data_IF_656543680506
#
_entry.id   IF_656543680506
#
_cell.length_a   1.000
_cell.length_b   1.000
_cell.length_c   1.000
_cell.angle_alpha   90.00
_cell.angle_beta   90.00
_cell.angle_gamma   90.00
#
_symmetry.space_group_name_H-M   'P 1'
#
loop_
_entity.id
_entity.type
_entity.pdbx_description
1 polymer ?
#
# COMPACT_ATOMS: atom_id res chain seq x y z
N UNK A 1 -2.16 0.40 -0.44
CA UNK A 1 -2.65 0.86 -2.56
C UNK A 1 -2.97 1.88 -2.03
N UNK A 2 -3.50 2.42 -3.20
CA UNK A 2 -4.27 3.52 -3.64
C UNK A 2 -5.37 3.44 -4.33
N UNK A 3 -6.31 3.73 -4.49
CA UNK A 3 -7.08 3.32 -5.39
C UNK A 3 -8.20 5.00 -5.94
N UNK A 4 -8.12 4.58 -7.22
CA UNK A 4 -9.03 5.48 -7.79
C UNK A 4 -10.29 4.97 -8.54
N UNK A 5 -11.46 5.65 -8.66
CA UNK A 5 -12.92 5.10 -9.16
C UNK A 5 -13.15 6.44 -9.72
N UNK A 6 -13.19 5.87 -11.51
CA UNK A 6 -13.63 7.09 -12.59
C UNK A 6 -15.32 7.29 -12.45
N UNK A 7 -15.07 8.72 -12.85
CA UNK A 7 -16.87 9.50 -11.98
C UNK A 7 -17.71 8.75 -13.18
N UNK A 8 -19.06 8.35 -12.48
CA UNK A 8 -19.94 7.88 -12.56
C UNK A 8 -20.83 8.11 -13.97
N UNK A 9 -20.20 9.40 -14.63
CA UNK A 9 -20.62 9.81 -15.83
C UNK A 9 -20.81 8.74 -16.95
N UNK A 10 -21.76 8.07 -17.52
CA UNK A 10 -22.11 7.51 -18.81
C UNK A 10 -21.40 7.79 -19.69
N UNK A 11 -20.85 8.89 -20.31
CA UNK A 11 -20.27 9.31 -21.16
C UNK A 11 -18.42 8.53 -20.94
N UNK A 12 -18.07 8.80 -19.97
CA UNK A 12 -16.69 8.29 -19.26
C UNK A 12 -16.16 7.65 -20.44
N UNK A 13 -14.80 7.78 -21.39
CA UNK A 13 -14.40 6.75 -22.31
C UNK A 13 -13.16 6.28 -21.85
N UNK A 14 -12.43 7.18 -20.60
CA UNK A 14 -11.13 6.74 -20.44
C UNK A 14 -10.47 7.66 -19.18
N UNK A 15 -9.34 6.45 -18.08
CA UNK A 15 -8.92 7.62 -17.10
C UNK A 15 -8.05 7.68 -17.10
N UNK A 16 -6.48 8.61 -17.32
CA UNK A 16 -5.18 8.36 -17.36
C UNK A 16 -5.04 8.41 -15.52
N UNK A 17 -3.96 7.57 -15.40
CA UNK A 17 -3.85 7.76 -13.94
C UNK A 17 -2.07 8.12 -14.29
N UNK A 18 -1.32 8.94 -13.03
CA UNK A 18 0.32 9.12 -13.02
C UNK A 18 0.00 8.91 -11.94
N UNK A 19 1.52 8.08 -11.66
CA UNK A 19 2.01 8.18 -10.22
C UNK A 19 3.98 7.92 -10.39
N UNK A 20 4.28 7.98 -9.22
CA UNK A 20 5.46 7.66 -8.74
C UNK A 20 5.66 6.06 -8.21
N UNK A 21 6.87 5.24 -9.23
CA UNK A 21 6.91 4.20 -8.75
C UNK A 21 8.02 4.19 -7.56
N UNK A 22 8.07 2.78 -6.63
CA UNK A 22 8.99 2.86 -5.43
C UNK A 22 10.55 2.90 -6.30
N UNK A 23 10.75 2.59 -7.67
CA UNK A 23 12.27 3.43 -7.74
C UNK A 23 12.86 4.88 -8.09
N UNK A 24 11.40 5.39 -7.90
CA UNK A 24 10.76 7.09 -8.22
C UNK A 24 10.98 7.12 -9.27
N UNK A 25 10.76 6.35 -10.42
CA UNK A 25 10.38 6.70 -11.98
C UNK A 25 9.24 6.73 -12.04
N UNK A 26 8.47 8.15 -12.84
CA UNK A 26 7.29 8.62 -13.08
C UNK A 26 6.53 7.18 -13.88
N UNK A 27 5.38 6.83 -13.80
CA UNK A 27 4.53 6.26 -14.24
C UNK A 27 3.40 6.50 -14.67
N UNK A 28 2.80 5.85 -16.26
CA UNK A 28 1.34 6.28 -16.20
C UNK A 28 -0.17 5.49 -16.40
N UNK A 29 -0.67 5.00 -15.97
CA UNK A 29 -1.66 4.26 -16.54
C UNK A 29 -2.91 4.56 -17.36
N UNK A 30 -3.69 4.21 -18.26
CA UNK A 30 -4.61 4.37 -18.86
C UNK A 30 -5.63 3.20 -18.77
N UNK A 31 -6.71 3.79 -18.03
CA UNK A 31 -7.71 2.81 -17.83
C UNK A 31 -8.76 2.90 -19.43
N UNK A 32 -9.56 2.37 -19.78
CA UNK A 32 -9.85 2.43 -20.85
C UNK A 32 -11.47 1.29 -20.84
N UNK A 33 -12.76 2.09 -21.12
CA UNK A 33 -14.21 1.52 -21.28
C UNK A 33 -13.98 1.33 -22.44
N UNK A 34 -14.34 -0.04 -22.82
CA UNK A 34 -14.80 -1.14 -24.39
C UNK A 34 -16.15 -0.50 -24.45
N UNK A 35 -16.48 -0.30 -25.60
CA UNK A 35 -18.01 -0.03 -26.29
C UNK A 35 -18.88 -1.40 -25.60
N UNK A 36 -18.25 -2.59 -24.74
CA UNK A 36 -19.28 -3.59 -24.22
C UNK A 36 -19.59 -2.82 -22.67
N UNK A 37 -18.76 -2.02 -22.50
CA UNK A 37 -18.80 -1.07 -21.01
C UNK A 37 -17.76 -1.83 -19.83
N UNK A 38 -16.74 -2.63 -20.81
CA UNK A 38 -15.47 -3.27 -19.72
C UNK A 38 -14.81 -2.47 -19.59
N UNK A 39 -14.12 -2.18 -18.16
CA UNK A 39 -12.84 -1.63 -18.40
C UNK A 39 -11.80 -2.39 -18.17
N UNK A 40 -10.22 -1.78 -18.65
CA UNK A 40 -8.94 -2.28 -19.00
C UNK A 40 -7.95 -1.59 -18.81
N UNK A 41 -6.77 -2.14 -18.17
CA UNK A 41 -5.80 -1.33 -18.08
C UNK A 41 -4.60 -1.51 -18.95
N UNK A 42 -4.11 -0.42 -19.56
CA UNK A 42 -2.81 -0.75 -20.62
C UNK A 42 -1.45 -1.35 -18.84
N UNK A 43 -1.42 -1.00 -18.18
CA UNK A 43 -0.48 -0.74 -17.37
C UNK A 43 -0.77 -2.25 -15.90
N UNK A 44 -0.40 -3.37 -16.14
CA UNK A 44 -0.48 -4.46 -15.13
C UNK A 44 -0.17 -4.59 -14.16
N UNK A 45 0.56 -2.97 -13.57
CA UNK A 45 0.86 -2.84 -12.25
C UNK A 45 -0.68 -2.10 -11.50
N UNK A 46 -1.38 -1.66 -12.38
CA UNK A 46 -2.85 -1.16 -12.33
C UNK A 46 -3.68 -2.26 -12.32
N UNK A 47 -3.99 -2.87 -11.18
CA UNK A 47 -5.49 -3.54 -11.40
C UNK A 47 -6.30 -2.91 -11.73
N UNK A 48 -7.68 -3.00 -12.54
CA UNK A 48 -9.08 -2.61 -12.54
C UNK A 48 -9.76 -3.60 -12.46
N UNK A 49 -10.85 -3.26 -12.18
CA UNK A 49 -12.08 -4.22 -11.83
C UNK A 49 -12.93 -3.70 -13.53
N UNK A 50 -13.29 -5.13 -14.03
CA UNK A 50 -13.50 -4.83 -15.32
C UNK A 50 -15.24 -4.05 -15.57
N UNK A 51 -16.18 -4.54 -14.20
CA UNK A 51 -17.23 -3.92 -14.27
C UNK A 51 -17.54 -2.14 -13.91
N UNK A 52 -16.49 -1.88 -13.07
CA UNK A 52 -17.17 -0.70 -12.72
C UNK A 52 -15.45 0.47 -12.61
N UNK A 53 -14.70 -0.19 -13.39
CA UNK A 53 -13.52 0.89 -13.64
C UNK A 53 -12.73 0.90 -12.44
N UNK A 54 -12.71 0.64 -11.32
CA UNK A 54 -12.03 0.88 -10.40
C UNK A 54 -10.95 0.69 -10.39
N UNK A 55 -10.03 1.43 -10.55
CA UNK A 55 -8.59 0.93 -10.39
C UNK A 55 -7.51 0.85 -8.54
N UNK A 56 -6.60 -0.13 -8.60
CA UNK A 56 -5.66 -0.30 -7.60
C UNK A 56 -4.73 -0.31 -7.85
N UNK A 57 -3.68 0.72 -7.24
CA UNK A 57 -2.64 0.94 -7.36
C UNK A 57 -1.61 -0.19 -5.65
N UNK A 58 -1.13 -1.38 -5.91
CA UNK A 58 -0.77 -1.78 -4.33
C UNK A 58 0.34 -1.05 -4.39
N UNK A 59 0.57 -0.99 -2.88
CA UNK A 59 1.67 -0.56 -2.31
C UNK A 59 2.85 0.01 -1.92
N UNK A 60 3.21 -1.31 -2.67
CA UNK A 60 5.22 -1.94 -3.23
C UNK A 60 4.69 -1.56 -4.83
N UNK A 61 3.90 -0.52 -5.44
CA UNK A 61 4.05 -0.50 -6.93
C UNK A 61 4.11 1.14 -6.75
N UNK A 62 3.53 2.10 -5.91
CA UNK A 62 3.66 3.41 -6.12
C UNK A 62 4.26 3.90 -4.65
N UNK A 63 5.65 4.54 -5.22
CA UNK A 63 6.19 5.38 -3.76
C UNK A 63 5.48 5.67 -2.81
N UNK A 64 5.61 5.63 -1.49
CA UNK A 64 5.31 6.44 -0.72
C UNK A 64 5.13 7.36 -0.21
N UNK A 65 4.05 7.98 0.02
CA UNK A 65 3.47 9.61 0.52
C UNK A 65 3.52 10.76 -0.68
N UNK A 66 3.88 9.72 -2.02
CA UNK A 66 3.93 10.49 -3.35
C UNK A 66 2.35 10.81 -4.02
N UNK A 67 2.33 11.66 -4.64
CA UNK A 67 0.86 11.97 -5.19
C UNK A 67 0.45 10.75 -6.48
N UNK A 68 -0.62 10.53 -6.44
CA UNK A 68 -1.10 10.13 -7.42
C UNK A 68 -1.88 10.43 -8.05
N UNK A 69 -2.06 11.24 -9.21
CA UNK A 69 -2.81 12.12 -10.00
C UNK A 69 -3.95 11.08 -10.72
N UNK A 70 -5.48 10.99 -11.34
CA UNK A 70 -6.29 10.84 -12.23
C UNK A 70 -6.99 12.28 -12.75
N UNK A 71 -7.35 11.88 -14.29
CA UNK A 71 -8.04 12.37 -15.34
C UNK A 71 -8.98 12.09 -16.28
N UNK A 72 -10.35 12.08 -15.82
CA UNK A 72 -11.04 11.34 -16.78
C UNK A 72 -11.12 11.65 -17.95
N UNK A 73 -11.50 11.70 -19.39
CA UNK A 73 -12.34 11.63 -20.35
C UNK A 73 -13.42 11.38 -21.41
N UNK A 74 -14.30 11.77 -21.52
CA UNK A 74 -15.48 11.22 -22.27
C UNK A 74 -15.72 10.76 -23.37
N UNK A 75 -16.38 10.23 -24.43
CA UNK A 75 -16.46 10.45 -25.75
C UNK A 75 -16.47 10.97 -26.65
N UNK A 76 -16.94 11.90 -26.13
CA UNK A 76 -16.89 13.61 -26.94
C UNK A 76 -14.86 14.16 -27.19
N UNK A 77 -14.50 13.28 -25.83
CA UNK A 77 -12.76 14.04 -26.05
C UNK A 77 -12.87 15.29 -24.34
N UNK A 78 -13.71 15.36 -23.96
CA UNK A 78 -13.70 16.77 -23.10
C UNK A 78 -12.90 15.90 -21.95
N UNK A 79 -12.44 16.36 -20.92
CA UNK A 79 -11.11 15.84 -20.26
C UNK A 79 -12.06 16.72 -18.86
N UNK A 80 -12.02 15.60 -17.80
CA UNK A 80 -12.66 16.51 -16.50
C UNK A 80 -11.83 17.33 -15.33
N UNK A 81 -12.23 17.15 -14.43
CA UNK A 81 -11.16 17.58 -13.46
C UNK A 81 -10.52 16.88 -12.95
N UNK A 82 -9.32 16.77 -12.80
CA UNK A 82 -8.06 16.39 -12.23
C UNK A 82 -8.60 15.80 -10.37
N UNK A 83 -8.41 14.77 -10.29
CA UNK A 83 -8.19 14.21 -8.79
C UNK A 83 -7.27 13.94 -8.31
N UNK A 84 -6.71 14.32 -7.06
CA UNK A 84 -5.23 14.04 -6.68
C UNK A 84 -5.31 13.39 -4.73
N UNK A 85 -4.24 12.02 -5.03
CA UNK A 85 -4.19 11.61 -3.83
C UNK A 85 -2.65 11.06 -3.21
N UNK A 86 -2.42 11.23 -2.07
CA UNK A 86 -1.38 10.70 -2.16
C UNK A 86 -1.19 9.19 -1.56
N UNK A 87 -0.21 8.30 -2.08
CA UNK A 87 0.25 6.76 -1.43
C UNK A 87 0.15 6.60 0.21
N UNK A 88 -0.31 5.80 0.33
CA UNK A 88 0.16 5.74 1.68
C UNK A 88 1.31 4.48 1.93
N UNK A 89 1.36 4.46 3.06
CA UNK A 89 2.99 3.67 3.18
C UNK A 89 3.08 2.11 3.25
N UNK A 90 3.84 1.40 2.77
CA UNK A 90 4.18 0.02 2.79
C UNK A 90 3.63 -0.60 4.01
N UNK A 91 2.78 -1.70 4.07
CA UNK A 91 3.04 -2.26 5.67
C UNK A 91 4.20 -2.72 5.64
N UNK A 92 4.72 -2.83 7.39
CA UNK A 92 6.04 -2.76 8.18
C UNK A 92 6.22 -4.28 8.66
N UNK A 93 7.10 -5.20 7.91
CA UNK A 93 6.97 -6.78 8.26
C UNK A 93 8.43 -7.03 8.68
N UNK A 94 8.96 -6.20 9.14
CA UNK A 94 10.44 -6.16 9.86
C UNK A 94 10.23 -6.64 11.21
N UNK A 95 10.62 -7.77 11.36
CA UNK A 95 10.56 -8.24 13.12
C UNK A 95 11.41 -7.64 13.53
N UNK A 96 11.40 -7.19 14.65
CA UNK A 96 12.09 -6.43 15.98
C UNK A 96 13.10 -8.03 16.00
N UNK A 97 14.81 -6.78 16.44
CA UNK A 97 16.16 -7.75 17.26
C UNK A 97 14.89 -8.93 18.27
N UNK A 98 15.93 -9.71 18.35
CA UNK A 98 15.99 -10.52 19.75
C UNK A 98 16.26 -9.66 21.36
N UNK A 99 15.33 -10.22 21.94
CA UNK A 99 15.23 -9.59 23.63
C UNK A 99 16.53 -9.97 24.18
N UNK A 100 17.43 -8.76 24.80
CA UNK A 100 18.40 -9.16 25.27
C UNK A 100 18.48 -9.68 27.22
N UNK A 101 18.57 -11.17 27.18
CA UNK A 101 17.99 -11.38 29.07
C UNK A 101 19.50 -11.63 29.29
N UNK A 102 19.71 -10.61 30.55
CA UNK A 102 20.19 -10.96 31.47
C UNK A 102 19.84 -11.44 32.91
N UNK A 103 20.52 -12.74 33.34
CA UNK A 103 20.07 -13.26 34.39
C UNK A 103 21.58 -12.72 35.83
N UNK A 104 20.28 -12.44 37.12
CA UNK A 104 21.04 -12.22 38.13
C UNK A 104 22.23 -13.32 38.73
N UNK A 105 23.39 -13.01 39.72
CA UNK A 105 23.79 -13.63 39.68
C UNK A 105 24.17 -13.96 41.16
N UNK A 106 23.15 -13.06 41.90
CA UNK A 106 23.09 -13.01 43.45
C UNK A 106 21.81 -13.21 44.05
N UNK A 107 20.60 -13.05 43.13
CA UNK A 107 19.18 -13.03 43.56
C UNK A 107 18.05 -13.96 42.83
N UNK A 108 18.96 -14.67 41.57
CA UNK A 108 17.67 -15.09 41.01
C UNK A 108 17.12 -14.61 40.12
N UNK A 109 17.12 -13.15 40.00
CA UNK A 109 16.12 -12.59 38.79
C UNK A 109 16.62 -12.69 37.73
N UNK A 110 15.98 -12.31 37.19
CA UNK A 110 16.50 -12.22 35.42
C UNK A 110 15.25 -11.05 34.86
N UNK A 111 16.79 -10.17 34.40
CA UNK A 111 16.37 -8.91 33.35
C UNK A 111 16.17 -9.26 31.91
N UNK A 112 14.71 -8.99 31.62
CA UNK A 112 14.69 -8.74 30.04
C UNK A 112 14.70 -7.47 29.30
N UNK A 113 15.43 -6.95 28.17
CA UNK A 113 15.45 -5.71 27.48
C UNK A 113 14.95 -6.18 26.75
N UNK A 114 14.09 -5.06 25.84
CA UNK A 114 13.18 -4.57 24.76
C UNK A 114 13.98 -4.06 23.62
N UNK A 115 14.26 -4.60 22.35
CA UNK A 115 14.97 -4.46 21.63
C UNK A 115 14.69 -3.03 21.24
N UNK A 116 15.42 -2.37 21.09
CA UNK A 116 15.05 -0.13 20.35
C UNK A 116 14.64 -0.19 19.28
N UNK A 117 14.59 -1.53 18.13
CA UNK A 117 13.84 -1.25 17.05
C UNK A 117 12.41 -1.93 17.31
N UNK A 118 12.16 -2.26 17.93
CA UNK A 118 10.86 -2.91 18.13
C UNK A 118 9.64 -1.69 18.31
N UNK A 119 8.39 -2.55 17.34
CA UNK A 119 7.30 -1.51 17.22
C UNK A 119 6.12 -1.38 18.08
N UNK A 120 5.02 -0.51 17.49
CA UNK A 120 4.05 -0.66 18.65
C UNK A 120 3.23 -2.28 17.86
N UNK A 121 2.76 -2.96 18.55
CA UNK A 121 2.16 -4.27 18.34
C UNK A 121 3.16 -5.27 18.63
N UNK A 122 4.47 -5.06 18.53
CA UNK A 122 5.63 -6.17 19.08
C UNK A 122 5.16 -6.84 20.32
N UNK A 123 5.84 -8.17 20.49
CA UNK A 123 5.43 -8.97 21.69
C UNK A 123 7.21 -9.73 22.04
N UNK A 124 7.10 -9.74 23.05
CA UNK A 124 7.96 -10.31 23.65
C UNK A 124 7.87 -11.53 24.64
N UNK A 125 7.76 -12.62 24.46
CA UNK A 125 7.60 -14.03 24.97
C UNK A 125 8.62 -14.51 26.15
N UNK A 126 7.95 -14.75 27.24
CA UNK A 126 8.66 -14.92 28.16
C UNK A 126 8.32 -16.46 28.83
N UNK A 127 9.39 -17.57 28.37
CA UNK A 127 8.94 -18.37 29.09
C UNK A 127 9.62 -19.40 30.00
N UNK A 128 9.57 -19.70 31.51
CA UNK A 128 9.63 -19.73 32.69
C UNK A 128 10.00 -21.55 33.10
N UNK A 129 10.77 -21.85 33.48
CA UNK A 129 10.98 -23.35 33.93
C UNK A 129 11.46 -23.37 35.30
N UNK A 130 10.50 -23.48 36.13
CA UNK A 130 10.70 -23.76 37.43
C UNK A 130 11.40 -24.93 38.26
N UNK A 131 12.22 -24.42 38.97
CA UNK A 131 13.23 -25.95 39.29
C UNK A 131 12.80 -26.42 39.84
N UNK A 132 13.41 -27.66 40.03
CA UNK A 132 12.95 -28.97 40.55
C UNK A 132 11.36 -29.93 39.74
N UNK A 133 11.20 -29.66 38.07
CA UNK A 133 10.14 -30.86 37.70
C UNK A 133 11.01 -31.83 37.15
#
# INVERSE_FOLDING_TARGET
SVEVTPPADADTKSVEVSYTDEAGTPKTATLTKGEDGTWTSNNPDVAVDPATGKATIPADKVKDGSPVTAKATDTAGNAGEEGTVNAGNNPDTTAPSAPEVTPSTTDGSVAVKVPGDAQAGDTVEVTVTPEGS
#
